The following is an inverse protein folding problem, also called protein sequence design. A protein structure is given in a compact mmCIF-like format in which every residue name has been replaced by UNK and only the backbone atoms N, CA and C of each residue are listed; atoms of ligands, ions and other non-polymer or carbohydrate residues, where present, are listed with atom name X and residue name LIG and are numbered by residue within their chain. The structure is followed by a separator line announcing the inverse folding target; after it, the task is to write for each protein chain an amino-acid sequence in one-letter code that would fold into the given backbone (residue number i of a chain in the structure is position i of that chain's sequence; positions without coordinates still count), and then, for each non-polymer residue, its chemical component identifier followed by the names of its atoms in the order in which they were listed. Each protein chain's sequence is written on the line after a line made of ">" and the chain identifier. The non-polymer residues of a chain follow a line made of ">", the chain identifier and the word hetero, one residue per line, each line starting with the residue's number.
data_IF_059868393914
#
_entry.id   IF_059868393914
#
_cell.length_a   1.000
_cell.length_b   1.000
_cell.length_c   1.000
_cell.angle_alpha   90.00
_cell.angle_beta   90.00
_cell.angle_gamma   90.00
#
_symmetry.space_group_name_H-M   'P 1'
#
loop_
_entity.id
_entity.type
_entity.pdbx_description
1 polymer ?
#
# COMPACT_ATOMS: atom_id res chain seq x y z
N UNK A 1 -9.91 -0.15 10.71
CA UNK A 1 -11.14 -0.93 10.41
C UNK A 1 -11.92 0.18 9.73
N UNK A 2 -12.27 0.12 8.55
CA UNK A 2 -13.68 1.06 7.92
C UNK A 2 -14.91 0.54 8.51
N UNK A 3 -15.26 1.51 9.56
CA UNK A 3 -16.51 0.95 10.30
C UNK A 3 -17.92 1.70 9.29
N UNK A 4 -17.61 1.99 8.06
CA UNK A 4 -19.04 2.35 7.08
C UNK A 4 -18.53 2.06 5.79
N UNK A 5 -18.66 1.32 5.13
CA UNK A 5 -18.39 1.21 3.60
C UNK A 5 -19.03 2.27 2.59
N UNK A 6 -18.69 2.48 1.46
CA UNK A 6 -19.73 3.71 0.80
C UNK A 6 -20.78 2.77 -0.17
N UNK A 7 -21.57 3.42 -0.54
CA UNK A 7 -22.47 3.06 -1.33
C UNK A 7 -22.00 2.12 -2.22
N UNK A 8 -22.16 0.67 -2.48
CA UNK A 8 -22.36 -0.68 -3.44
C UNK A 8 -22.26 -0.12 -4.73
N UNK A 9 -21.72 -0.15 -6.03
CA UNK A 9 -22.46 -0.40 -7.32
C UNK A 9 -23.29 -0.72 -7.69
N UNK A 10 -23.82 -2.05 -7.01
CA UNK A 10 -25.00 -2.52 -7.32
C UNK A 10 -26.01 -1.77 -6.77
N UNK A 11 -25.88 -1.12 -6.10
CA UNK A 11 -27.08 -0.20 -5.43
C UNK A 11 -27.49 1.17 -6.46
N UNK A 12 -26.22 1.78 -7.01
CA UNK A 12 -26.49 2.50 -8.06
C UNK A 12 -26.71 2.16 -9.47
N UNK A 13 -26.59 1.00 -10.04
CA UNK A 13 -26.60 0.82 -11.03
C UNK A 13 -27.87 0.91 -11.62
N UNK A 14 -28.56 1.71 -12.93
CA UNK A 14 -29.83 2.57 -13.43
C UNK A 14 -30.63 3.33 -12.42
N UNK A 15 -30.16 3.61 -11.64
CA UNK A 15 -30.23 4.98 -10.64
C UNK A 15 -30.92 6.07 -11.16
N UNK A 16 -29.87 6.53 -12.79
CA UNK A 16 -29.70 7.95 -12.82
C UNK A 16 -29.54 8.90 -12.19
N UNK A 17 -28.81 8.21 -11.06
CA UNK A 17 -28.30 9.65 -9.98
C UNK A 17 -26.98 9.33 -9.75
N UNK A 18 -26.31 10.57 -10.92
CA UNK A 18 -25.08 11.03 -10.95
C UNK A 18 -24.17 11.37 -9.76
N UNK A 19 -24.63 12.45 -9.14
CA UNK A 19 -24.60 12.75 -7.56
C UNK A 19 -24.24 11.40 -6.70
N UNK A 20 -25.03 10.77 -6.28
CA UNK A 20 -24.51 9.81 -5.65
C UNK A 20 -23.24 8.46 -6.65
N UNK A 21 -23.23 8.83 -7.21
CA UNK A 21 -22.22 7.80 -8.27
C UNK A 21 -20.76 9.06 -8.05
N UNK A 22 -20.85 9.79 -7.93
CA UNK A 22 -19.47 10.58 -7.91
C UNK A 22 -19.10 10.49 -5.96
N UNK A 23 -20.18 10.54 -4.80
CA UNK A 23 -19.67 10.45 -3.93
C UNK A 23 -19.63 9.01 -3.44
N UNK A 24 -20.38 8.31 -3.82
CA UNK A 24 -19.68 6.67 -4.12
C UNK A 24 -18.45 6.41 -4.36
N UNK A 25 -17.97 7.07 -5.44
CA UNK A 25 -16.76 7.06 -6.42
C UNK A 25 -15.45 7.73 -5.21
N UNK A 26 -15.54 8.94 -4.98
CA UNK A 26 -14.99 9.19 -3.52
C UNK A 26 -15.10 8.46 -2.84
N UNK A 27 -15.67 7.92 -2.12
CA UNK A 27 -16.02 7.43 -0.55
C UNK A 27 -15.12 5.99 -0.65
N UNK A 28 -14.58 5.40 -1.99
CA UNK A 28 -14.01 4.08 -2.71
C UNK A 28 -12.71 4.78 -2.93
N UNK A 29 -12.75 5.58 -2.73
CA UNK A 29 -11.28 6.49 -3.49
C UNK A 29 -10.24 6.29 -1.98
N UNK A 30 -11.43 7.03 -0.59
CA UNK A 30 -10.34 6.83 0.54
C UNK A 30 -10.16 5.57 0.83
N UNK A 31 -11.19 4.65 0.85
CA UNK A 31 -11.25 3.02 1.21
C UNK A 31 -10.06 2.57 0.70
N UNK A 32 -9.50 3.00 -0.94
CA UNK A 32 -8.34 2.22 -1.42
C UNK A 32 -7.14 2.67 -1.13
N UNK A 33 -7.42 4.13 -0.97
CA UNK A 33 -5.57 5.01 -0.19
C UNK A 33 -5.49 4.43 1.01
N UNK A 34 -6.31 4.25 1.84
CA UNK A 34 -6.01 2.83 3.32
C UNK A 34 -5.97 1.93 3.13
N UNK A 35 -6.41 1.21 2.28
CA UNK A 35 -6.13 -0.15 2.26
C UNK A 35 -4.37 -0.15 1.01
N UNK A 36 -4.11 0.79 0.59
CA UNK A 36 -2.91 0.79 0.08
C UNK A 36 -1.69 1.00 1.38
N UNK A 37 -2.23 2.15 2.11
CA UNK A 37 -1.49 2.01 2.91
C UNK A 37 -0.94 1.41 3.98
N UNK A 38 -2.46 0.33 4.29
CA UNK A 38 -2.12 -0.88 5.08
C UNK A 38 -0.84 -1.84 4.28
N UNK A 39 -0.87 -1.88 3.63
CA UNK A 39 -0.08 -2.74 2.52
C UNK A 39 1.08 -2.66 2.32
N UNK A 40 1.22 -1.06 2.02
CA UNK A 40 2.98 -0.63 2.08
C UNK A 40 3.34 -0.83 3.63
N UNK A 41 2.91 -0.54 4.88
CA UNK A 41 2.98 -0.34 6.21
C UNK A 41 3.21 -2.28 6.11
N UNK A 42 2.63 -3.39 5.93
CA UNK A 42 3.01 -4.68 5.50
C UNK A 42 4.45 -4.55 4.74
N UNK A 43 4.61 -4.23 4.00
CA UNK A 43 5.66 -4.46 3.08
C UNK A 43 6.87 -3.57 4.06
N UNK A 44 6.69 -2.62 4.62
CA UNK A 44 7.98 -1.80 5.68
C UNK A 44 7.88 -2.88 6.51
N UNK A 45 7.18 -3.27 7.64
CA UNK A 45 7.81 -4.59 8.63
C UNK A 45 7.90 -6.14 8.11
N UNK A 46 7.11 -6.42 6.74
CA UNK A 46 8.46 -7.54 6.59
C UNK A 46 9.49 -7.30 5.99
N UNK A 47 9.78 -6.49 5.15
CA UNK A 47 11.63 -5.81 5.27
C UNK A 47 12.18 -5.79 6.21
N UNK A 48 11.76 -5.04 7.49
CA UNK A 48 12.06 -5.28 9.12
C UNK A 48 12.35 -6.91 9.10
N UNK A 49 11.40 -7.39 9.66
CA UNK A 49 11.49 -9.04 9.51
C UNK A 49 12.58 -9.79 9.16
N UNK A 50 11.98 -9.65 7.14
CA UNK A 50 13.24 -10.49 6.86
C UNK A 50 14.74 -9.69 6.97
N UNK A 51 15.60 -8.73 7.01
CA UNK A 51 16.70 -8.40 7.12
C UNK A 51 17.11 -8.53 8.53
N UNK A 52 16.20 -8.82 9.71
CA UNK A 52 16.80 -8.73 11.41
C UNK A 52 16.95 -10.87 11.08
N UNK A 53 16.38 -11.33 10.17
CA UNK A 53 16.39 -12.59 10.36
C UNK A 53 17.61 -12.95 9.34
N UNK A 54 18.28 -12.48 8.27
CA UNK A 54 19.54 -12.52 7.62
C UNK A 54 21.19 -12.41 8.09
N UNK A 55 20.49 -11.50 9.13
CA UNK A 55 21.72 -10.85 9.98
C UNK A 55 22.53 -11.95 11.25
N UNK A 56 21.07 -12.45 11.50
CA UNK A 56 21.52 -14.15 12.28
C UNK A 56 22.11 -14.77 12.19
N UNK A 57 22.27 -15.19 10.29
CA UNK A 57 22.70 -16.21 9.28
C UNK A 57 23.56 -16.20 8.19
N UNK A 58 23.89 -15.05 8.13
CA UNK A 58 25.07 -14.75 6.63
C UNK A 58 25.75 -13.46 6.66
N UNK A 59 26.34 -13.32 7.55
CA UNK A 59 27.34 -12.37 7.36
C UNK A 59 28.66 -12.24 6.76
N UNK A 60 28.86 -13.38 5.81
CA UNK A 60 29.75 -13.58 4.65
C UNK A 60 29.78 -13.13 3.02
N UNK A 61 28.18 -13.05 2.92
CA UNK A 61 28.14 -12.77 1.55
C UNK A 61 27.13 -11.96 1.15
N UNK A 62 27.82 -10.56 1.35
CA UNK A 62 26.93 -8.96 0.99
C UNK A 62 26.49 -9.09 -0.19
N UNK A 63 26.13 -9.47 -1.25
CA UNK A 63 24.60 -9.22 -2.17
C UNK A 63 23.68 -8.44 -1.38
N UNK A 64 23.35 -6.88 -2.04
CA UNK A 64 22.80 -6.20 -1.08
C UNK A 64 21.25 -6.63 -0.54
N UNK A 65 21.16 -6.84 0.67
CA UNK A 65 20.24 -7.55 1.16
C UNK A 65 18.94 -6.56 1.29
N UNK A 66 18.77 -5.50 0.74
CA UNK A 66 17.39 -5.05 -0.21
C UNK A 66 17.07 -5.41 -1.31
N UNK A 67 17.92 -5.76 -2.40
CA UNK A 67 18.11 -6.68 -3.36
C UNK A 67 17.20 -8.17 -3.04
N UNK A 68 17.13 -8.80 -2.24
CA UNK A 68 16.71 -9.88 -1.86
C UNK A 68 15.01 -10.29 -1.08
N UNK A 69 15.26 -8.78 -0.44
CA UNK A 69 13.44 -8.47 -0.01
C UNK A 69 13.34 -7.93 -1.30
N UNK A 70 13.77 -6.93 -2.52
CA UNK A 70 12.88 -6.34 -2.94
C UNK A 70 12.56 -7.57 -4.19
N UNK A 71 13.12 -8.79 -4.10
CA UNK A 71 13.12 -9.91 -5.53
C UNK A 71 12.36 -10.97 -3.97
N UNK A 72 11.97 -10.83 -2.57
CA UNK A 72 10.60 -11.79 -2.20
C UNK A 72 9.46 -10.47 -2.76
N UNK A 73 9.42 -9.86 -2.27
CA UNK A 73 7.99 -9.10 -2.52
C UNK A 73 7.68 -9.13 -4.11
N UNK A 74 8.52 -8.91 -4.85
CA UNK A 74 8.56 -8.91 -6.43
C UNK A 74 7.73 -10.46 -6.39
N UNK A 75 7.80 -11.47 -6.24
CA UNK A 75 7.72 -12.87 -6.23
C UNK A 75 5.67 -13.41 -5.59
N UNK A 76 5.38 -12.50 -4.17
CA UNK A 76 4.55 -12.30 -3.60
C UNK A 76 3.75 -11.79 -3.85
N UNK A 77 4.12 -10.60 -5.27
CA UNK A 77 3.28 -9.78 -5.05
C UNK A 77 2.87 -9.84 -6.91
N UNK A 78 3.61 -10.87 -7.27
CA UNK A 78 4.08 -11.18 -8.96
C UNK A 78 3.54 -9.88 -9.92
N UNK A 79 5.01 -8.73 -9.06
CA UNK A 79 5.38 -7.46 -9.67
C UNK A 79 7.07 -7.46 -9.77
N UNK A 80 7.48 -6.77 -11.09
CA UNK A 80 8.35 -6.41 -11.59
C UNK A 80 9.37 -5.76 -10.47
N UNK A 81 11.06 -5.73 -10.29
CA UNK A 81 11.68 -5.35 -9.19
C UNK A 81 11.55 -4.33 -9.21
N UNK A 82 11.52 -3.37 -10.28
CA UNK A 82 11.04 -1.71 -9.96
C UNK A 82 9.89 -1.42 -8.93
N UNK A 83 8.86 -2.14 -9.40
CA UNK A 83 7.40 -1.75 -8.72
C UNK A 83 7.86 -2.13 -7.29
N UNK A 84 8.15 -3.34 -6.49
CA UNK A 84 8.33 -3.78 -5.51
C UNK A 84 9.19 -2.75 -4.84
N UNK A 85 10.66 -2.50 -5.41
CA UNK A 85 11.35 -1.45 -4.80
C UNK A 85 10.78 0.00 -4.46
N UNK A 86 9.76 0.63 -5.50
CA UNK A 86 9.20 1.54 -5.31
C UNK A 86 8.30 1.19 -3.96
N UNK A 87 7.58 0.30 -3.61
CA UNK A 87 6.39 0.22 -3.06
C UNK A 87 7.40 0.18 -1.38
N UNK A 88 8.57 -0.81 -1.37
CA UNK A 88 9.28 -0.93 -0.09
C UNK A 88 9.61 0.97 0.18
N UNK A 89 10.45 1.34 -0.75
CA UNK A 89 10.93 3.00 -0.67
C UNK A 89 9.77 3.60 0.41
N UNK A 90 8.52 3.77 -0.24
CA UNK A 90 7.56 4.33 0.00
C UNK A 90 6.94 3.89 1.46
N UNK A 91 6.79 2.53 2.00
CA UNK A 91 6.80 2.09 3.17
C UNK A 91 7.71 2.00 4.10
N UNK A 92 9.04 2.10 3.89
CA UNK A 92 10.52 2.55 4.87
C UNK A 92 10.20 4.06 4.97
N UNK A 93 9.92 5.00 4.07
CA UNK A 93 9.41 6.35 4.71
C UNK A 93 8.25 6.77 5.42
N UNK A 94 7.23 5.89 5.03
CA UNK A 94 6.13 6.15 6.29
C UNK A 94 6.61 5.96 7.27
N UNK A 95 7.28 5.12 7.33
CA UNK A 95 7.82 3.64 8.62
C UNK A 95 8.41 4.49 9.54
N UNK A 96 9.36 5.16 8.91
CA UNK A 96 10.47 5.85 9.89
C UNK A 96 10.55 7.06 9.95
N UNK A 97 9.98 7.71 8.32
CA UNK A 97 10.10 9.35 8.10
C UNK A 97 8.93 10.35 8.58
N UNK A 98 8.02 9.38 7.83
CA UNK A 98 6.38 10.33 8.02
C UNK A 98 5.55 9.42 9.22
N UNK A 99 5.79 8.72 9.92
CA UNK A 99 4.89 8.09 10.90
C UNK A 99 3.57 8.39 11.20
N UNK A 100 3.57 9.87 11.52
CA UNK A 100 2.19 10.48 11.63
C UNK A 100 0.89 10.84 10.48
N UNK A 101 1.98 10.65 9.30
CA UNK A 101 1.33 10.72 7.73
C UNK A 101 0.86 9.48 7.89
N UNK A 102 1.20 8.21 7.96
CA UNK A 102 1.05 7.22 7.66
C UNK A 102 -0.15 6.35 8.97
N UNK A 103 -0.35 7.08 10.06
CA UNK A 103 -1.70 6.70 10.69
C UNK A 103 -2.63 7.61 10.16
N UNK A 104 -2.85 8.94 9.47
CA UNK A 104 -3.64 9.62 8.77
C UNK A 104 -4.15 8.61 7.76
N UNK A 105 -3.35 7.98 6.80
CA UNK A 105 -3.73 7.06 5.18
C UNK A 105 -3.85 5.37 6.16
N UNK A 106 -3.66 5.71 6.86
CA UNK A 106 -4.08 3.90 7.69
C UNK A 106 -5.60 4.26 8.02
N UNK A 107 -6.27 5.45 8.57
CA UNK A 107 -7.74 5.90 8.97
C UNK A 107 -8.08 6.26 7.35
N UNK A 108 -7.68 6.64 6.57
CA UNK A 108 -8.38 6.69 5.30
C UNK A 108 -9.05 8.39 5.32
N UNK A 109 -8.32 9.30 6.46
CA UNK A 109 -8.57 10.63 6.53
C UNK A 109 -7.72 11.46 5.75
N UNK A 110 -6.63 10.91 4.69
CA UNK A 110 -6.04 11.54 3.76
C UNK A 110 -6.58 10.50 3.00
N UNK A 111 -6.50 11.19 1.58
CA UNK A 111 -6.16 10.75 0.29
C UNK A 111 -5.11 11.31 -0.84
N UNK A 112 -3.81 10.83 -0.03
CA UNK A 112 -2.83 10.96 -1.67
C UNK A 112 -3.52 11.06 -2.96
N UNK A 113 -3.30 11.45 -3.19
CA UNK A 113 -3.44 10.61 -5.04
C UNK A 113 -2.60 10.19 -5.24
N UNK A 114 -2.67 8.81 -4.52
CA UNK A 114 -2.33 7.75 -5.22
C UNK A 114 -2.96 7.22 -6.35
N UNK A 115 -3.08 8.08 -7.38
CA UNK A 115 -3.11 7.86 -8.63
C UNK A 115 -3.03 6.24 -8.59
N UNK A 116 -4.28 5.85 -8.38
CA UNK A 116 -4.95 4.28 -9.20
C UNK A 116 -4.22 4.33 -10.26
N UNK A 117 -3.07 3.53 -9.91
CA UNK A 117 -1.71 3.13 -10.74
C UNK A 117 -3.00 1.94 -12.09
N UNK A 118 -3.44 2.77 -13.30
CA UNK A 118 -4.65 2.09 -13.65
C UNK A 118 -3.31 2.58 -14.80
N UNK A 119 -2.33 1.20 -14.67
CA UNK A 119 -0.79 1.06 -15.94
C UNK A 119 -2.27 0.49 -17.35
N UNK A 120 -2.39 1.51 -18.34
CA UNK A 120 -2.37 1.07 -19.72
C UNK A 120 -2.85 -0.21 -20.18
#
# INVERSE_FOLDING_TARGET
>A
MFDVLPTQITQLRGSGDGAACVDAAVGWARVCAAAEAQRLSAIAEFAVAFLTSVDEDMSLWAVDEEDDVVAQIGLAFSVSPRWAMGDLEIGAAMRDRFPKLAALFLRGEITAGLDCRITS
#
